data_IF_729398221604
#
_entry.id   IF_729398221604
#
_cell.length_a   1.000
_cell.length_b   1.000
_cell.length_c   1.000
_cell.angle_alpha   90.00
_cell.angle_beta   90.00
_cell.angle_gamma   90.00
#
_symmetry.space_group_name_H-M   'P 1'
#
loop_
_entity.id
_entity.type
_entity.pdbx_description
1 polymer ?
#
# COMPACT_ATOMS: atom_id res chain seq x y z
N UNK A 1 41.50 -4.70 -1.98
CA UNK A 1 40.96 -5.79 -2.55
C UNK A 1 42.24 -6.60 -3.67
N UNK A 2 41.62 -7.54 -3.47
CA UNK A 2 42.90 -8.50 -4.33
C UNK A 2 42.06 -9.10 -5.69
N UNK A 3 42.81 -9.14 -7.06
CA UNK A 3 42.71 -9.79 -8.08
C UNK A 3 42.90 -11.52 -8.27
N UNK A 4 42.02 -12.43 -8.01
CA UNK A 4 42.10 -13.39 -7.76
C UNK A 4 42.39 -14.13 -9.12
N UNK A 5 41.82 -14.06 -10.03
CA UNK A 5 41.27 -14.45 -11.62
C UNK A 5 41.14 -13.16 -12.29
N UNK A 6 41.90 -12.94 -13.55
CA UNK A 6 41.56 -12.00 -14.56
C UNK A 6 42.22 -12.77 -16.01
N UNK A 7 41.15 -12.86 -16.90
CA UNK A 7 41.29 -13.37 -18.49
C UNK A 7 40.67 -12.75 -19.01
N UNK A 8 41.67 -12.38 -20.47
CA UNK A 8 41.13 -11.70 -21.43
C UNK A 8 40.28 -12.45 -22.40
N UNK A 9 39.83 -13.67 -21.61
CA UNK A 9 38.56 -14.53 -22.88
C UNK A 9 37.42 -14.69 -22.05
N UNK A 10 37.71 -14.40 -20.32
CA UNK A 10 36.40 -14.76 -19.69
C UNK A 10 35.63 -13.55 -19.47
N UNK A 11 34.44 -13.55 -19.80
CA UNK A 11 33.56 -12.56 -19.50
C UNK A 11 33.40 -11.99 -18.00
N UNK A 12 34.35 -11.84 -16.76
CA UNK A 12 34.14 -11.51 -15.95
C UNK A 12 35.65 -11.96 -15.00
N UNK A 13 35.94 -11.02 -14.17
CA UNK A 13 37.07 -11.36 -13.18
C UNK A 13 36.42 -11.47 -11.82
N UNK A 14 37.61 -11.89 -11.51
CA UNK A 14 37.33 -12.39 -9.80
C UNK A 14 38.25 -12.07 -8.46
N UNK A 15 37.26 -11.02 -7.74
CA UNK A 15 37.98 -10.19 -6.92
C UNK A 15 38.00 -11.02 -5.53
N UNK A 16 38.61 -10.88 -4.39
CA UNK A 16 38.45 -11.09 -2.94
C UNK A 16 38.59 -9.45 -2.46
N UNK A 17 37.36 -9.18 -2.04
CA UNK A 17 36.58 -8.17 -1.28
C UNK A 17 36.91 -8.08 0.25
N UNK A 18 37.39 -7.06 0.65
CA UNK A 18 37.16 -7.28 2.25
C UNK A 18 35.37 -6.89 2.39
N UNK A 19 34.78 -7.60 3.69
CA UNK A 19 33.31 -7.11 3.76
C UNK A 19 32.98 -5.68 4.38
N UNK A 20 33.65 -5.19 4.77
CA UNK A 20 33.49 -3.72 4.48
C UNK A 20 34.11 -2.45 4.08
N UNK A 21 34.99 -3.21 3.00
CA UNK A 21 34.85 -2.54 1.41
C UNK A 21 33.78 -2.96 0.72
N UNK A 22 33.29 -4.02 0.23
CA UNK A 22 31.87 -4.35 -0.25
C UNK A 22 30.59 -3.63 0.18
N UNK A 23 30.78 -3.59 1.49
CA UNK A 23 29.36 -2.32 1.81
C UNK A 23 29.57 -0.68 1.49
N UNK A 24 30.61 -0.37 1.35
CA UNK A 24 31.19 1.03 0.65
C UNK A 24 30.65 1.16 -1.07
N UNK A 25 30.70 -0.30 -1.41
CA UNK A 25 30.54 -0.51 -3.11
C UNK A 25 28.90 0.27 -3.38
N UNK A 26 28.76 1.18 -4.70
CA UNK A 26 27.74 2.03 -4.78
C UNK A 26 26.31 0.57 -5.17
N UNK A 27 25.10 0.92 -5.09
CA UNK A 27 24.21 0.24 -5.22
C UNK A 27 23.20 0.64 -6.60
N UNK A 28 23.82 -0.27 -7.78
CA UNK A 28 22.75 -0.08 -8.57
C UNK A 28 21.08 -0.05 -8.80
N UNK A 29 20.06 0.03 -9.57
CA UNK A 29 18.64 0.19 -9.14
C UNK A 29 18.53 -1.38 -9.54
N UNK A 30 19.33 -1.73 -10.56
CA UNK A 30 19.63 -3.38 -10.58
C UNK A 30 19.80 -4.64 -9.57
N UNK A 31 20.42 -3.53 -8.36
CA UNK A 31 20.69 -4.34 -7.31
C UNK A 31 18.84 -4.84 -6.88
N UNK A 32 17.86 -3.91 -6.93
CA UNK A 32 17.25 -3.92 -6.29
C UNK A 32 16.26 -5.26 -6.64
N UNK A 33 16.56 -4.96 -7.96
CA UNK A 33 15.38 -5.92 -8.84
C UNK A 33 15.73 -7.68 -8.49
N UNK A 34 16.94 -8.09 -8.00
CA UNK A 34 17.33 -9.34 -8.09
C UNK A 34 16.24 -10.11 -6.87
N UNK A 35 15.55 -10.97 -7.48
CA UNK A 35 14.74 -11.63 -6.95
C UNK A 35 15.37 -11.91 -5.16
N UNK A 36 14.49 -11.95 -4.44
CA UNK A 36 15.43 -11.77 -2.96
C UNK A 36 14.81 -13.90 -2.49
N UNK A 37 15.92 -14.16 -2.16
CA UNK A 37 15.95 -15.73 -1.74
C UNK A 37 14.90 -15.80 -0.24
N UNK A 38 14.12 -16.93 -0.36
CA UNK A 38 14.49 -16.97 1.54
C UNK A 38 14.92 -16.75 2.30
N UNK A 39 14.76 -16.21 3.19
CA UNK A 39 16.17 -16.19 4.28
C UNK A 39 16.37 -17.48 5.02
N UNK A 40 15.16 -18.51 5.18
CA UNK A 40 16.06 -19.91 5.35
C UNK A 40 16.27 -20.62 4.90
N UNK A 41 16.89 -20.22 3.14
CA UNK A 41 17.49 -20.81 2.50
C UNK A 41 19.06 -20.45 3.08
N UNK A 42 19.47 -19.52 3.42
CA UNK A 42 20.86 -18.35 3.81
C UNK A 42 21.17 -19.18 4.99
N UNK A 43 20.11 -19.55 5.56
CA UNK A 43 20.48 -19.94 7.50
C UNK A 43 20.91 -21.63 7.11
N UNK A 44 20.07 -21.92 6.39
CA UNK A 44 20.22 -23.92 5.67
C UNK A 44 21.52 -23.60 5.64
N UNK A 45 21.97 -22.95 4.29
CA UNK A 45 23.46 -23.28 3.94
C UNK A 45 24.63 -22.77 4.78
N UNK A 46 24.52 -22.24 5.98
CA UNK A 46 25.31 -21.91 6.98
C UNK A 46 25.30 -22.43 8.29
N UNK A 47 24.68 -24.07 7.87
CA UNK A 47 24.99 -24.86 8.46
C UNK A 47 25.85 -25.83 8.38
N UNK A 48 26.71 -25.94 7.15
CA UNK A 48 27.65 -26.60 6.28
C UNK A 48 29.08 -25.81 5.61
N UNK A 49 30.10 -26.31 6.80
CA UNK A 49 31.20 -25.29 6.89
C UNK A 49 31.68 -25.58 5.29
N UNK A 50 31.07 -26.13 4.57
CA UNK A 50 31.27 -26.16 2.99
C UNK A 50 30.73 -25.05 2.34
N UNK A 51 29.28 -25.27 2.30
CA UNK A 51 28.83 -24.53 2.15
C UNK A 51 28.05 -22.59 2.37
N UNK A 52 28.95 -22.78 3.82
CA UNK A 52 28.61 -21.74 4.45
C UNK A 52 29.72 -20.70 3.30
N UNK A 53 30.75 -20.96 2.63
CA UNK A 53 31.51 -20.39 1.63
C UNK A 53 30.67 -19.08 0.84
N UNK A 54 30.07 -20.34 0.35
CA UNK A 54 29.25 -19.72 -0.78
C UNK A 54 27.90 -18.66 -0.84
N UNK A 55 28.05 -18.35 1.10
CA UNK A 55 27.06 -17.44 1.08
C UNK A 55 28.29 -16.02 0.85
N UNK A 56 29.38 -16.19 1.05
CA UNK A 56 30.67 -15.00 0.60
C UNK A 56 30.79 -14.71 -1.51
N UNK A 57 30.10 -15.54 -1.92
CA UNK A 57 29.85 -15.32 -3.56
C UNK A 57 29.14 -14.19 -3.42
N UNK A 58 29.47 -13.25 -4.14
CA UNK A 58 28.77 -11.89 -4.49
C UNK A 58 28.80 -11.42 -6.25
N UNK A 59 28.23 -10.97 -6.75
CA UNK A 59 28.33 -10.21 -8.16
C UNK A 59 28.12 -8.56 -8.22
N UNK A 60 29.25 -8.22 -9.03
CA UNK A 60 29.13 -6.94 -9.26
C UNK A 60 29.82 -6.46 -11.00
N UNK A 61 29.20 -5.18 -11.17
CA UNK A 61 29.68 -4.80 -12.34
C UNK A 61 30.42 -3.60 -12.13
N UNK A 62 31.10 -3.56 -13.30
CA UNK A 62 32.19 -2.44 -13.59
C UNK A 62 31.67 -1.59 -14.72
N UNK A 63 31.31 -0.22 -14.41
CA UNK A 63 31.22 0.66 -15.44
C UNK A 63 32.36 1.71 -15.40
N UNK A 64 33.05 1.43 -16.52
CA UNK A 64 34.50 2.78 -16.64
C UNK A 64 35.37 1.92 -15.57
N UNK A 65 35.62 2.60 -14.50
CA UNK A 65 36.28 2.55 -13.42
C UNK A 65 36.01 2.46 -11.65
N UNK A 66 34.40 2.61 -12.21
CA UNK A 66 33.74 1.84 -10.61
C UNK A 66 33.06 0.86 -10.46
N UNK A 67 32.62 0.78 -9.23
CA UNK A 67 31.89 -0.84 -8.77
C UNK A 67 30.71 -0.22 -8.40
N UNK A 68 30.19 -1.58 -9.33
CA UNK A 68 28.29 -1.23 -8.72
C UNK A 68 27.91 -2.75 -7.88
N UNK A 69 27.43 -2.91 -7.06
CA UNK A 69 26.41 -4.38 -6.56
C UNK A 69 25.34 -4.40 -7.53
N UNK A 70 25.60 -5.80 -7.83
CA UNK A 70 24.27 -6.28 -8.78
C UNK A 70 23.57 -7.10 -7.92
N UNK A 71 24.43 -8.46 -7.15
CA UNK A 71 23.66 -9.08 -6.62
C UNK A 71 23.98 -9.01 -4.70
N UNK A 72 23.41 -9.78 -3.65
CA UNK A 72 23.61 -10.10 -2.31
C UNK A 72 22.31 -9.04 -1.55
N UNK A 73 21.65 -8.61 -1.90
CA UNK A 73 20.69 -7.59 -1.30
C UNK A 73 20.40 -8.41 0.01
N UNK A 74 19.70 -9.65 0.06
CA UNK A 74 19.06 -10.27 1.00
C UNK A 74 20.36 -10.93 1.90
N UNK A 75 21.56 -11.50 1.66
CA UNK A 75 22.37 -11.67 2.55
C UNK A 75 22.94 -10.04 3.29
N UNK A 76 23.17 -8.92 2.34
CA UNK A 76 23.43 -7.97 3.18
C UNK A 76 22.39 -7.78 4.44
N UNK A 77 21.42 -7.42 3.86
CA UNK A 77 20.11 -7.61 5.21
C UNK A 77 20.62 -8.58 6.04
N UNK A 78 20.44 -9.87 5.82
CA UNK A 78 20.55 -10.65 6.95
C UNK A 78 22.09 -10.40 7.62
N UNK A 79 23.22 -10.52 6.92
CA UNK A 79 24.53 -9.89 7.77
C UNK A 79 24.71 -8.83 8.77
N UNK A 80 23.60 -7.75 8.40
CA UNK A 80 23.34 -6.23 9.28
C UNK A 80 22.20 -6.46 10.36
N UNK A 81 21.47 -7.39 9.81
CA UNK A 81 20.60 -7.72 11.39
C UNK A 81 21.38 -8.51 12.35
N UNK A 82 22.39 -9.81 11.91
CA UNK A 82 22.86 -10.31 12.42
C UNK A 82 22.71 -11.61 12.74
N UNK A 83 21.09 -12.15 11.58
CA UNK A 83 20.76 -13.16 11.19
C UNK A 83 21.42 -14.52 10.62
N UNK A 84 22.76 -13.53 10.43
CA UNK A 84 23.70 -14.47 9.55
C UNK A 84 24.89 -13.91 9.84
N UNK A 85 26.36 -14.75 10.42
CA UNK A 85 27.71 -14.36 10.11
C UNK A 85 27.93 -13.59 9.14
N UNK A 86 28.16 -12.25 9.02
CA UNK A 86 29.50 -11.72 8.00
C UNK A 86 30.44 -12.42 8.07
N UNK A 87 30.84 -12.59 7.05
CA UNK A 87 32.76 -12.89 6.06
C UNK A 87 33.13 -11.99 6.44
N UNK A 88 34.58 -12.16 6.48
CA UNK A 88 35.81 -11.47 6.69
C UNK A 88 35.67 -10.92 5.23
N UNK A 89 35.96 -11.20 4.31
CA UNK A 89 36.30 -11.37 3.06
C UNK A 89 34.91 -12.28 1.83
N UNK A 90 34.53 -11.03 1.14
CA UNK A 90 33.74 -12.01 -0.14
C UNK A 90 34.66 -12.09 -1.41
N UNK A 91 33.83 -13.11 -2.43
CA UNK A 91 34.64 -13.39 -3.58
C UNK A 91 33.33 -13.03 -4.56
N UNK A 92 33.83 -11.46 -5.05
CA UNK A 92 33.57 -11.05 -6.26
C UNK A 92 33.61 -11.52 -7.23
N UNK A 93 32.14 -11.47 -8.15
CA UNK A 93 32.54 -11.68 -9.61
C UNK A 93 32.25 -10.64 -10.05
N UNK A 94 32.71 -10.06 -11.23
CA UNK A 94 33.36 -8.80 -11.40
C UNK A 94 32.67 -8.37 -13.28
N UNK A 95 31.81 -8.37 -13.62
CA UNK A 95 31.87 -8.06 -15.23
C UNK A 95 31.51 -6.91 -15.55
N UNK A 96 32.35 -6.70 -16.47
CA UNK A 96 32.66 -4.98 -17.08
C UNK A 96 31.53 -4.91 -18.26
N UNK A 97 30.83 -3.93 -18.06
CA UNK A 97 29.39 -3.22 -18.63
C UNK A 97 29.64 -1.98 -19.28
N UNK A 98 29.49 -2.06 -20.34
CA UNK A 98 29.43 -0.45 -20.91
C UNK A 98 28.06 0.39 -19.99
N UNK A 99 29.20 1.58 -19.99
CA UNK A 99 27.99 3.17 -19.76
C UNK A 99 26.73 3.09 -20.60
N UNK A 100 26.63 2.68 -21.71
CA UNK A 100 25.20 2.48 -22.53
C UNK A 100 24.80 1.29 -22.06
N UNK A 101 25.15 0.54 -21.87
CA UNK A 101 24.23 -1.00 -21.31
C UNK A 101 23.97 -0.50 -20.63
N UNK A 102 25.10 -0.02 -18.79
CA UNK A 102 24.55 0.13 -17.77
C UNK A 102 23.10 1.39 -17.94
N UNK A 103 23.27 1.89 -18.67
CA UNK A 103 22.53 3.33 -18.35
C UNK A 103 21.11 3.05 -18.92
N UNK A 104 20.92 2.19 -20.00
CA UNK A 104 19.81 1.31 -20.86
C UNK A 104 19.11 0.28 -19.62
N UNK A 105 19.98 -0.44 -19.23
CA UNK A 105 19.23 -1.18 -18.16
C UNK A 105 18.75 -0.50 -16.72
N UNK A 106 19.10 -0.03 -16.21
CA UNK A 106 18.94 1.17 -15.54
C UNK A 106 17.42 1.72 -15.95
N UNK A 107 17.30 2.38 -16.91
CA UNK A 107 16.18 2.98 -17.32
C UNK A 107 15.12 2.16 -17.58
N UNK A 108 15.42 0.96 -18.11
CA UNK A 108 14.55 -0.34 -18.37
C UNK A 108 13.97 -0.58 -16.82
N UNK A 109 14.86 -0.80 -16.02
CA UNK A 109 14.31 -1.43 -15.08
C UNK A 109 13.71 -0.51 -13.76
N UNK A 110 14.08 1.26 -13.91
CA UNK A 110 12.91 1.98 -12.89
C UNK A 110 11.85 2.42 -13.88
N UNK A 111 11.58 1.88 -15.16
CA UNK A 111 10.11 1.69 -15.94
C UNK A 111 9.39 0.56 -15.30
N UNK A 112 10.47 -0.59 -15.65
CA UNK A 112 9.80 -2.13 -14.92
C UNK A 112 9.36 -1.60 -13.31
N UNK A 113 10.03 -1.42 -12.83
CA UNK A 113 9.69 -0.60 -11.03
C UNK A 113 8.19 -0.17 -10.81
N UNK A 114 7.98 0.92 -11.73
CA UNK A 114 6.48 1.80 -11.96
C UNK A 114 5.56 0.87 -12.20
N UNK A 115 5.88 0.04 -12.80
CA UNK A 115 5.00 -1.04 -12.81
C UNK A 115 4.73 -2.59 -12.14
N UNK A 116 5.47 -2.55 -11.31
CA UNK A 116 6.08 -3.65 -10.23
C UNK A 116 5.79 -3.73 -8.70
N UNK A 117 5.61 -2.22 -8.21
CA UNK A 117 5.17 -1.78 -7.29
C UNK A 117 3.98 -2.21 -6.99
N UNK A 118 3.98 -2.43 -5.05
CA UNK A 118 2.91 -2.98 -4.70
C UNK A 118 1.96 -1.60 -4.80
N UNK A 119 0.28 -1.92 -4.86
CA UNK A 119 -0.23 -0.63 -4.95
C UNK A 119 -0.63 0.47 -3.91
N UNK A 120 -0.37 0.35 -2.61
CA UNK A 120 0.29 1.00 -2.16
C UNK A 120 1.26 1.95 -1.41
N UNK A 121 2.55 1.20 -2.17
CA UNK A 121 3.71 2.20 -2.62
C UNK A 121 3.27 2.69 -3.88
N UNK A 122 2.95 2.40 -5.16
CA UNK A 122 2.41 3.10 -5.70
C UNK A 122 1.93 4.41 -5.30
N UNK A 123 0.16 4.10 -5.07
CA UNK A 123 -0.09 5.06 -3.80
C UNK A 123 0.57 6.34 -3.39
N UNK A 124 1.42 5.71 -2.35
CA UNK A 124 2.59 6.76 -1.14
C UNK A 124 3.51 7.69 -2.62
N UNK A 125 4.09 7.41 -3.50
CA UNK A 125 4.54 8.18 -5.16
C UNK A 125 3.53 8.73 -5.34
N UNK A 126 2.32 8.52 -5.24
CA UNK A 126 1.06 9.14 -6.01
C UNK A 126 1.15 10.70 -4.80
N UNK A 127 0.99 10.08 -3.72
CA UNK A 127 0.78 11.47 -2.29
C UNK A 127 1.88 12.35 -2.95
N UNK A 128 3.05 11.52 -2.67
CA UNK A 128 4.36 12.72 -2.75
C UNK A 128 4.54 13.60 -3.93
N UNK A 129 3.89 12.91 -5.28
CA UNK A 129 3.55 13.47 -6.30
C UNK A 129 2.60 15.21 -6.06
N UNK A 130 1.60 14.72 -5.47
CA UNK A 130 0.52 15.61 -5.46
C UNK A 130 0.86 16.26 -3.65
N UNK A 131 2.24 16.11 -3.58
CA UNK A 131 2.04 17.14 -2.50
C UNK A 131 1.37 16.88 -1.11
N UNK A 132 0.87 15.69 -0.94
CA UNK A 132 0.15 15.08 -0.20
C UNK A 132 0.66 14.74 1.47
N UNK A 133 1.05 15.56 2.39
CA UNK A 133 1.74 14.96 3.28
C UNK A 133 0.63 14.42 4.70
N UNK A 134 0.42 13.14 4.71
CA UNK A 134 -0.43 12.51 5.38
C UNK A 134 0.16 12.00 6.75
N UNK A 135 -0.33 11.95 8.00
CA UNK A 135 0.56 11.83 9.26
C UNK A 135 -0.26 10.44 10.19
N UNK A 136 -1.42 10.35 9.77
CA UNK A 136 -2.11 8.84 10.11
C UNK A 136 -1.57 7.61 9.70
N UNK A 137 -0.96 6.70 10.16
CA UNK A 137 -0.80 5.40 9.42
C UNK A 137 -1.48 5.18 8.91
N UNK A 138 -3.18 5.16 9.01
CA UNK A 138 -4.09 4.48 7.96
C UNK A 138 -4.17 5.00 6.59
N UNK A 139 -4.44 6.05 6.53
CA UNK A 139 -4.13 6.59 5.21
C UNK A 139 -2.73 7.08 4.66
N UNK A 140 -1.59 7.07 5.07
CA UNK A 140 0.20 7.08 4.96
C UNK A 140 -0.05 6.05 4.01
N UNK A 141 -0.01 4.73 5.29
CA UNK A 141 0.12 3.66 4.45
C UNK A 141 -0.23 3.13 3.20
N UNK A 142 -0.83 4.05 2.38
CA UNK A 142 -1.54 4.05 0.99
C UNK A 142 -2.45 2.64 0.67
N UNK A 143 -3.08 2.37 1.88
CA UNK A 143 -4.18 1.17 2.12
C UNK A 143 -5.60 1.59 1.44
N UNK A 144 -5.42 2.47 0.15
CA UNK A 144 -7.16 3.18 0.33
C UNK A 144 -7.57 2.50 -1.30
N UNK A 145 -7.03 1.81 -2.17
CA UNK A 145 -7.28 1.56 -3.51
C UNK A 145 -8.59 1.02 -3.69
N UNK A 146 -9.16 0.04 -2.76
CA UNK A 146 -10.45 -0.78 -2.65
C UNK A 146 -11.62 0.46 -2.24
N UNK A 147 -11.13 1.19 -1.30
CA UNK A 147 -11.85 2.23 -0.88
C UNK A 147 -12.17 2.86 -2.05
N UNK A 148 -11.22 3.68 -2.73
CA UNK A 148 -11.38 4.19 -4.10
C UNK A 148 -12.63 3.48 -5.05
N UNK A 149 -12.29 2.52 -5.58
CA UNK A 149 -12.91 1.97 -6.25
C UNK A 149 -14.36 1.73 -5.47
N UNK A 150 -14.87 1.40 -4.50
CA UNK A 150 -16.15 1.45 -3.95
C UNK A 150 -16.75 2.58 -4.02
N UNK A 151 -16.00 3.90 -3.79
CA UNK A 151 -16.46 5.57 -4.16
C UNK A 151 -16.88 5.59 -4.82
N UNK A 152 -15.74 5.30 -6.35
CA UNK A 152 -16.47 5.52 -7.62
C UNK A 152 -17.50 4.74 -8.28
N UNK A 153 -16.95 3.01 -8.18
CA UNK A 153 -17.86 2.49 -8.93
C UNK A 153 -18.92 1.56 -8.24
N UNK A 154 -19.00 1.67 -6.83
CA UNK A 154 -19.54 0.88 -6.16
C UNK A 154 -19.29 0.00 -5.50
N UNK A 155 -18.02 -0.39 -5.84
CA UNK A 155 -18.05 -2.23 -5.74
C UNK A 155 -16.17 -1.95 -5.64
N UNK A 156 -15.65 -2.94 -4.92
CA UNK A 156 -14.30 -3.48 -4.85
C UNK A 156 -13.75 -3.94 -6.58
N UNK A 157 -12.84 -3.82 -6.72
CA UNK A 157 -12.40 -4.22 -7.93
C UNK A 157 -12.48 -5.92 -8.33
N UNK A 158 -11.99 -6.41 -7.44
CA UNK A 158 -13.42 -8.06 -7.59
C UNK A 158 -14.04 -8.44 -7.84
N UNK A 159 -15.16 -7.25 -7.77
CA UNK A 159 -16.61 -7.41 -7.97
C UNK A 159 -17.07 -7.03 -8.87
N UNK A 160 -16.21 -6.41 -10.16
CA UNK A 160 -16.31 -5.42 -11.02
C UNK A 160 -16.85 -6.41 -12.54
N UNK A 161 -17.96 -6.10 -13.32
CA UNK A 161 -17.68 -6.76 -14.82
C UNK A 161 -16.86 -6.47 -15.75
N UNK A 162 -16.00 -6.87 -15.85
CA UNK A 162 -14.86 -6.69 -16.87
C UNK A 162 -15.48 -6.67 -18.22
N UNK A 163 -16.67 -6.94 -18.50
CA UNK A 163 -17.30 -6.71 -20.02
C UNK A 163 -17.81 -5.44 -20.44
N UNK A 164 -17.62 -5.13 -18.92
CA UNK A 164 -18.57 -3.51 -19.27
C UNK A 164 -17.24 -2.55 -19.58
N UNK A 165 -17.03 -1.70 -20.79
CA UNK A 165 -16.03 -1.18 -21.11
C UNK A 165 -15.39 0.01 -20.08
N UNK A 166 -16.66 0.63 -18.94
CA UNK A 166 -16.04 1.36 -18.36
C UNK A 166 -15.23 0.93 -16.83
N UNK A 167 -15.86 -0.82 -16.55
CA UNK A 167 -15.21 -1.27 -15.59
C UNK A 167 -14.23 -2.01 -16.17
N UNK A 168 -14.07 -2.25 -17.56
CA UNK A 168 -12.08 -3.17 -18.27
C UNK A 168 -11.30 -2.65 -17.60
N UNK A 169 -11.28 -1.56 -17.38
CA UNK A 169 -10.21 -0.51 -17.18
C UNK A 169 -9.62 -0.04 -15.38
N UNK A 170 -8.61 -0.14 -15.29
CA UNK A 170 -8.44 0.85 -13.83
C UNK A 170 -8.28 1.97 -13.68
N UNK A 171 -9.02 1.85 -12.58
CA UNK A 171 -9.11 3.74 -12.10
C UNK A 171 -7.82 4.26 -12.14
N UNK A 172 -7.73 5.53 -12.53
CA UNK A 172 -6.81 6.29 -12.82
C UNK A 172 -6.45 7.15 -11.44
N UNK A 173 -5.61 5.73 -10.16
CA UNK A 173 -5.48 6.63 -8.71
C UNK A 173 -4.85 7.64 -8.53
N UNK A 174 -4.01 8.34 -9.76
CA UNK A 174 -3.57 9.77 -9.58
C UNK A 174 -4.98 10.56 -9.25
N UNK A 175 -5.38 10.75 -10.87
CA UNK A 175 -7.05 11.48 -10.31
C UNK A 175 -7.67 11.45 -9.50
N UNK A 176 -7.64 9.95 -9.21
CA UNK A 176 -8.84 9.39 -8.26
C UNK A 176 -8.12 10.07 -6.50
N UNK A 177 -6.99 10.01 -6.15
CA UNK A 177 -6.63 10.55 -5.05
C UNK A 177 -6.50 11.80 -5.57
N UNK A 178 -6.45 12.67 -6.40
CA UNK A 178 -6.83 14.65 -6.33
C UNK A 178 -7.88 14.66 -6.17
N UNK A 179 -8.95 14.07 -6.65
CA UNK A 179 -10.29 14.23 -6.94
C UNK A 179 -10.65 14.18 -5.43
N UNK A 180 -10.14 13.10 -4.03
CA UNK A 180 -10.62 13.58 -2.76
C UNK A 180 -9.47 13.34 -1.67
N UNK A 181 -8.84 14.59 -2.26
CA UNK A 181 -7.68 15.05 -1.44
C UNK A 181 -7.90 16.05 -0.28
N UNK A 182 -8.89 16.61 -0.39
CA UNK A 182 -9.77 16.96 0.60
C UNK A 182 -10.47 16.28 1.54
N UNK A 183 -11.07 15.13 1.34
CA UNK A 183 -11.73 14.08 2.24
C UNK A 183 -10.51 13.33 2.56
N UNK A 184 -9.60 13.21 2.24
CA UNK A 184 -8.66 12.03 2.47
C UNK A 184 -7.69 12.76 3.65
N UNK A 185 -7.46 14.54 3.61
CA UNK A 185 -6.86 15.39 4.70
C UNK A 185 -7.97 15.29 5.33
N UNK A 186 -8.97 15.67 5.85
CA UNK A 186 -10.13 15.73 6.41
C UNK A 186 -9.76 14.24 7.08
N UNK A 187 -10.05 13.17 6.98
CA UNK A 187 -10.30 11.76 7.16
C UNK A 187 -8.69 11.67 8.20
N UNK A 188 -7.70 12.38 7.69
CA UNK A 188 -6.24 11.79 8.32
C UNK A 188 -6.27 13.28 9.72
N UNK A 189 -7.14 14.49 9.75
CA UNK A 189 -7.03 14.67 10.88
C UNK A 189 -7.66 14.19 11.78
N UNK A 190 -8.15 13.71 11.73
CA UNK A 190 -8.99 12.46 12.90
C UNK A 190 -8.18 11.81 13.59
N UNK A 191 -7.00 11.23 12.82
CA UNK A 191 -6.29 10.06 13.33
C UNK A 191 -6.79 9.00 13.21
N UNK A 192 -7.53 8.67 11.60
CA UNK A 192 -8.27 7.11 11.85
C UNK A 192 -7.72 5.92 12.34
N UNK A 193 -8.42 5.33 13.05
CA UNK A 193 -7.44 3.86 13.64
C UNK A 193 -7.88 3.21 12.82
N UNK A 194 -6.83 2.32 12.13
CA UNK A 194 -7.46 1.37 11.12
C UNK A 194 -8.40 -0.03 11.15
N UNK A 195 -8.43 0.02 12.46
CA UNK A 195 -9.21 -0.99 13.21
C UNK A 195 -10.70 -0.92 13.57
N UNK A 196 -11.01 0.80 12.96
CA UNK A 196 -12.41 1.51 12.64
C UNK A 196 -12.71 1.95 11.27
N UNK A 197 -11.63 2.49 10.56
CA UNK A 197 -11.39 2.99 9.16
C UNK A 197 -11.23 1.85 8.21
N UNK A 198 -11.89 0.56 8.67
CA UNK A 198 -11.66 0.04 7.49
C UNK A 198 -12.10 -0.06 6.16
N UNK A 199 -11.82 -0.86 4.53
CA UNK A 199 -12.38 -0.52 3.76
C UNK A 199 -13.71 0.53 3.45
N UNK A 200 -14.82 -0.50 3.83
CA UNK A 200 -15.96 -0.10 3.74
C UNK A 200 -16.06 1.04 4.63
N UNK A 201 -15.80 1.17 5.59
CA UNK A 201 -16.17 2.89 6.30
C UNK A 201 -15.51 3.80 5.68
N UNK A 202 -14.15 3.60 5.39
CA UNK A 202 -13.30 4.67 4.39
C UNK A 202 -13.92 4.88 3.55
N UNK A 203 -14.61 3.93 2.41
CA UNK A 203 -15.35 3.81 0.71
C UNK A 203 -16.64 5.12 1.56
N UNK A 204 -17.45 4.39 2.63
CA UNK A 204 -18.35 5.88 2.94
C UNK A 204 -18.44 6.87 3.48
N UNK A 205 -17.18 7.19 3.70
CA UNK A 205 -16.45 8.80 4.21
C UNK A 205 -16.16 9.40 3.33
N UNK A 206 -15.94 8.50 1.95
CA UNK A 206 -15.47 9.04 0.88
C UNK A 206 -16.35 9.88 0.46
N UNK A 207 -17.74 9.08 -0.11
CA UNK A 207 -18.85 9.35 -0.59
C UNK A 207 -19.73 10.60 0.20
N UNK A 208 -19.76 10.51 1.52
CA UNK A 208 -20.35 11.01 2.47
C UNK A 208 -19.85 12.83 2.58
N UNK A 209 -18.67 12.80 2.96
CA UNK A 209 -17.64 14.12 2.90
C UNK A 209 -17.84 14.57 1.25
N UNK A 210 -17.43 13.83 0.41
CA UNK A 210 -17.65 14.30 -0.90
C UNK A 210 -18.99 14.93 -1.49
N UNK A 211 -20.02 14.96 -0.78
CA UNK A 211 -20.87 16.24 -0.98
C UNK A 211 -21.16 16.93 -0.12
N UNK A 212 -20.16 17.56 0.57
CA UNK A 212 -20.52 19.03 1.03
C UNK A 212 -20.92 18.98 2.84
N UNK A 213 -20.86 17.64 3.70
CA UNK A 213 -21.28 17.57 4.73
C UNK A 213 -20.37 17.80 5.75
N UNK A 214 -20.97 18.11 6.39
CA UNK A 214 -20.01 18.73 8.33
C UNK A 214 -20.10 17.27 8.96
N UNK A 215 -19.29 16.23 8.72
CA UNK A 215 -19.24 14.97 9.80
C UNK A 215 -17.84 14.76 10.51
N UNK A 216 -17.58 16.01 10.80
CA UNK A 216 -16.35 16.07 11.82
C UNK A 216 -16.73 15.49 13.53
N UNK A 217 -17.70 15.86 13.77
CA UNK A 217 -18.15 15.35 14.92
C UNK A 217 -18.27 13.50 15.01
N UNK A 218 -19.49 13.37 13.88
CA UNK A 218 -19.57 11.86 13.86
C UNK A 218 -18.59 10.93 13.36
N UNK A 219 -17.42 11.60 12.55
CA UNK A 219 -16.33 10.67 12.19
C UNK A 219 -15.45 10.98 13.49
N UNK A 220 -15.31 12.07 14.19
CA UNK A 220 -14.24 11.62 15.44
C UNK A 220 -15.30 10.86 16.70
N UNK A 221 -16.31 10.88 16.82
CA UNK A 221 -16.87 9.88 17.73
C UNK A 221 -16.88 8.27 16.87
N UNK A 222 -17.03 8.30 15.69
CA UNK A 222 -16.82 6.49 15.57
C UNK A 222 -15.93 6.19 15.85
N UNK A 223 -14.75 7.49 15.16
CA UNK A 223 -13.12 7.03 15.53
C UNK A 223 -12.99 6.85 17.03
N UNK A 224 -13.13 7.40 18.02
CA UNK A 224 -13.29 7.30 19.33
C UNK A 224 -14.40 6.19 20.24
N UNK A 225 -15.08 5.23 19.09
CA UNK A 225 -16.09 4.59 19.82
C UNK A 225 -16.85 5.34 20.92
N UNK A 226 -17.46 6.38 20.86
CA UNK A 226 -18.49 7.81 21.59
C UNK A 226 -19.55 7.91 20.74
N UNK A 227 -20.51 6.01 21.15
CA UNK A 227 -21.48 6.32 20.50
C UNK A 227 -22.47 6.37 21.93
N UNK A 228 -23.55 6.52 21.82
CA UNK A 228 -24.59 6.94 22.70
C UNK A 228 -25.29 5.71 22.76
N UNK A 229 -26.36 5.88 24.03
CA UNK A 229 -27.39 4.66 24.22
C UNK A 229 -28.36 5.38 25.42
N UNK A 230 -29.53 5.28 24.77
CA UNK A 230 -30.83 5.31 25.93
C UNK A 230 -31.75 4.80 25.99
N UNK A 231 -32.31 4.57 26.78
CA UNK A 231 -33.38 3.25 27.11
C UNK A 231 -32.87 1.95 26.42
N UNK A 232 -31.80 1.35 25.81
CA UNK A 232 -31.63 0.08 25.16
C UNK A 232 -31.32 0.08 23.77
N UNK A 233 -31.61 1.84 23.40
CA UNK A 233 -31.26 1.79 22.33
C UNK A 233 -29.91 2.94 21.89
N UNK A 234 -29.20 2.44 20.35
CA UNK A 234 -28.21 2.95 20.10
C UNK A 234 -28.78 4.37 19.58
N UNK A 235 -27.30 5.16 19.42
CA UNK A 235 -27.18 6.16 18.60
C UNK A 235 -26.81 5.69 17.27
N UNK A 236 -26.79 6.42 16.09
CA UNK A 236 -26.09 5.93 14.79
C UNK A 236 -24.58 5.75 14.96
N UNK A 237 -23.64 6.41 15.83
CA UNK A 237 -22.16 6.28 16.11
C UNK A 237 -22.27 4.74 16.90
N UNK A 238 -22.82 4.48 17.63
CA UNK A 238 -23.07 3.22 18.68
C UNK A 238 -23.44 1.94 17.74
N UNK A 239 -24.57 2.06 16.94
CA UNK A 239 -24.89 0.92 15.74
C UNK A 239 -23.86 0.55 14.86
N UNK A 240 -23.27 1.95 14.06
CA UNK A 240 -21.67 1.67 13.40
C UNK A 240 -20.61 0.75 14.21
N UNK A 241 -20.32 1.58 15.37
CA UNK A 241 -19.26 1.31 16.02
C UNK A 241 -19.19 -0.14 16.43
N UNK A 242 -20.53 -0.87 16.51
CA UNK A 242 -21.05 -2.17 17.15
C UNK A 242 -20.85 -3.14 15.54
N UNK A 243 -21.20 -2.81 14.60
CA UNK A 243 -21.44 -3.39 13.17
C UNK A 243 -19.61 -3.63 12.71
N UNK A 244 -18.60 -2.99 12.85
CA UNK A 244 -17.43 -2.32 13.02
C UNK A 244 -16.87 -4.30 13.55
N UNK A 245 -17.09 -3.60 14.76
CA UNK A 245 -17.02 -4.63 15.96
C UNK A 245 -17.20 -6.14 15.47
N UNK A 246 -18.63 -6.47 14.90
CA UNK A 246 -19.04 -7.74 14.67
C UNK A 246 -18.26 -8.27 13.27
N UNK A 247 -17.99 -7.54 12.75
CA UNK A 247 -17.24 -8.12 11.49
C UNK A 247 -15.53 -8.06 11.25
N UNK A 248 -15.55 -7.96 12.90
CA UNK A 248 -14.21 -7.91 12.85
C UNK A 248 -13.38 -9.13 13.87
N UNK A 249 -14.57 -9.79 14.70
CA UNK A 249 -14.04 -10.90 15.59
C UNK A 249 -13.64 -12.46 14.71
N UNK A 250 -13.65 -12.32 13.54
CA UNK A 250 -13.72 -13.71 12.27
C UNK A 250 -12.14 -13.46 11.76
N UNK A 251 -10.74 -12.72 12.27
CA UNK A 251 -10.06 -12.90 11.33
C UNK A 251 -9.81 -12.66 10.09
N UNK A 252 -8.26 -12.77 9.38
CA UNK A 252 -8.04 -12.72 8.29
C UNK A 252 -8.73 -12.05 6.73
N UNK A 253 -8.24 -10.46 6.63
CA UNK A 253 -8.87 -9.68 5.13
C UNK A 253 -10.15 -9.82 5.04
N UNK A 254 -10.74 -8.89 5.30
CA UNK A 254 -12.47 -8.34 5.05
C UNK A 254 -12.79 -9.15 3.98
N UNK A 255 -13.88 -9.97 4.00
CA UNK A 255 -14.52 -10.29 2.37
C UNK A 255 -14.99 -8.78 1.70
N UNK A 256 -14.71 -8.75 -0.09
CA UNK A 256 -14.80 -7.39 -0.89
C UNK A 256 -16.27 -7.52 -0.43
N UNK A 257 -17.05 -8.41 -0.25
CA UNK A 257 -18.38 -7.57 -0.11
C UNK A 257 -18.91 -7.40 1.08
N UNK A 258 -18.22 -7.82 2.18
CA UNK A 258 -18.32 -6.99 3.47
C UNK A 258 -18.15 -5.96 3.48
N UNK A 259 -17.41 -5.33 2.68
CA UNK A 259 -16.48 -3.95 2.26
C UNK A 259 -17.97 -3.25 1.74
N UNK A 260 -18.59 -3.50 0.73
CA UNK A 260 -19.61 -3.25 0.08
C UNK A 260 -20.73 -2.91 1.42
N UNK A 261 -21.02 -4.08 1.91
CA UNK A 261 -21.91 -3.93 3.09
C UNK A 261 -21.84 -2.72 3.71
N UNK A 262 -20.66 -2.95 4.48
CA UNK A 262 -20.26 -1.56 5.81
C UNK A 262 -20.02 -0.11 4.86
N UNK A 263 -19.67 -0.25 3.78
CA UNK A 263 -19.75 0.68 3.58
C UNK A 263 -21.40 1.90 3.38
N UNK A 264 -22.46 0.53 2.83
CA UNK A 264 -23.57 0.96 2.62
C UNK A 264 -24.19 1.33 3.99
N UNK A 265 -23.88 0.71 4.89
CA UNK A 265 -24.60 0.83 6.57
C UNK A 265 -23.75 2.34 6.76
N UNK A 266 -22.42 2.36 6.81
CA UNK A 266 -21.59 3.79 7.01
C UNK A 266 -22.68 5.04 6.43
N UNK A 267 -22.95 5.10 5.39
CA UNK A 267 -23.92 6.04 4.21
C UNK A 267 -25.16 5.82 5.15
N UNK A 268 -25.71 4.85 5.66
CA UNK A 268 -26.85 4.91 6.59
C UNK A 268 -27.09 5.30 7.54
N UNK A 269 -25.78 5.16 8.67
CA UNK A 269 -25.36 6.09 9.71
C UNK A 269 -25.16 7.22 9.79
N UNK A 270 -24.70 7.91 8.50
CA UNK A 270 -24.18 9.38 8.71
C UNK A 270 -25.90 9.64 7.76
N UNK A 271 -26.61 9.35 7.54
CA UNK A 271 -28.00 9.91 6.98
C UNK A 271 -28.52 9.91 8.34
N UNK A 272 -28.92 9.01 9.30
CA UNK A 272 -29.14 9.22 10.34
C UNK A 272 -28.69 10.15 11.51
N UNK A 273 -27.43 10.31 11.59
CA UNK A 273 -26.60 11.29 12.17
C UNK A 273 -27.37 12.71 11.67
N UNK A 274 -27.34 13.27 10.23
CA UNK A 274 -27.86 14.55 9.89
C UNK A 274 -29.43 14.49 9.94
N UNK A 275 -30.30 13.45 9.85
CA UNK A 275 -31.66 13.46 10.33
C UNK A 275 -31.59 14.27 11.83
N UNK A 276 -31.14 14.39 12.94
CA UNK A 276 -30.76 14.64 13.83
C UNK A 276 -31.25 13.51 14.97
N UNK A 277 -31.50 14.33 16.40
CA UNK A 277 -32.07 13.27 17.54
C UNK A 277 -33.54 13.28 17.58
N UNK A 278 -34.20 14.40 16.79
CA UNK A 278 -35.12 13.91 17.29
C UNK A 278 -35.99 12.86 15.84
N UNK A 279 -35.12 12.62 14.46
CA UNK A 279 -35.51 11.63 14.06
C UNK A 279 -36.50 10.47 14.55
N UNK A 280 -37.17 9.85 14.00
CA UNK A 280 -37.57 8.75 14.97
C UNK A 280 -36.89 7.30 14.57
N UNK A 281 -35.90 7.61 13.88
CA UNK A 281 -35.07 6.51 12.97
C UNK A 281 -33.75 6.77 14.05
N UNK A 282 -33.12 7.81 14.81
CA UNK A 282 -32.04 7.89 15.28
C UNK A 282 -31.71 7.33 16.15
N UNK A 283 -32.77 6.94 17.47
CA UNK A 283 -32.15 6.02 18.62
C UNK A 283 -32.82 4.48 18.19
N UNK A 284 -32.16 3.59 17.85
CA UNK A 284 -32.43 2.13 17.30
C UNK A 284 -32.35 1.12 18.10
N UNK A 285 -32.59 -0.10 18.45
CA UNK A 285 -32.49 -1.08 19.11
C UNK A 285 -31.76 -2.11 18.17
N UNK A 286 -31.91 -2.17 16.60
CA UNK A 286 -31.19 -3.06 15.50
C UNK A 286 -30.00 -2.63 15.22
N UNK A 287 -29.18 -3.42 14.58
CA UNK A 287 -28.29 -2.48 14.02
C UNK A 287 -28.52 -2.02 12.47
N UNK A 288 -27.51 -0.68 12.22
CA UNK A 288 -27.76 0.12 11.07
C UNK A 288 -28.17 -0.87 9.85
N UNK A 289 -29.02 -1.28 9.20
CA UNK A 289 -29.10 -1.58 7.87
C UNK A 289 -28.30 -0.90 6.56
N UNK A 290 -28.07 -1.63 6.18
CA UNK A 290 -27.33 -0.83 4.58
C UNK A 290 -28.27 -0.37 4.05
N UNK A 291 -28.17 0.27 3.06
CA UNK A 291 -29.05 0.93 1.87
C UNK A 291 -28.52 1.01 0.64
N UNK A 292 -29.27 1.39 -0.49
CA UNK A 292 -28.79 1.35 -1.79
C UNK A 292 -27.65 2.72 -1.60
N UNK A 293 -26.45 2.85 -2.39
CA UNK A 293 -25.39 3.42 -2.13
C UNK A 293 -25.51 4.27 -3.28
N UNK A 294 -25.53 3.76 -4.50
CA UNK A 294 -25.66 4.58 -5.78
C UNK A 294 -25.75 5.33 -6.12
N UNK A 295 -27.33 5.87 -5.26
CA UNK A 295 -27.81 7.13 -5.21
C UNK A 295 -26.71 8.40 -4.76
N UNK A 296 -26.15 7.81 -3.83
CA UNK A 296 -25.11 8.71 -3.06
C UNK A 296 -23.95 8.83 -3.75
N UNK A 297 -23.41 7.75 -4.44
CA UNK A 297 -22.13 8.03 -5.60
C UNK A 297 -22.30 9.16 -6.66
N UNK A 298 -23.88 8.64 -7.15
CA UNK A 298 -24.13 9.66 -8.29
C UNK A 298 -24.32 11.59 -7.51
N UNK A 299 -24.69 11.26 -6.49
CA UNK A 299 -24.60 12.90 -5.79
C UNK A 299 -23.60 13.51 -5.80
N UNK A 300 -22.46 12.54 -4.99
CA UNK A 300 -20.94 12.95 -4.59
C UNK A 300 -20.56 12.87 -6.59
N UNK A 301 -20.69 12.22 -7.18
CA UNK A 301 -20.20 12.68 -8.66
C UNK A 301 -20.51 14.30 -9.57
N UNK A 302 -21.65 14.71 -8.87
CA UNK A 302 -22.20 15.41 -9.47
C UNK A 302 -21.71 16.95 -8.60
N UNK A 303 -21.79 16.57 -7.16
CA UNK A 303 -21.21 17.43 -6.65
C UNK A 303 -19.75 18.11 -6.64
N UNK A 304 -18.33 16.56 -7.42
CA UNK A 304 -17.27 17.00 -7.92
C UNK A 304 -17.11 17.38 -9.17
N UNK A 305 -18.16 17.15 -9.85
CA UNK A 305 -18.25 17.93 -11.62
C UNK A 305 -17.89 16.55 -12.45
N UNK A 306 -17.77 14.94 -12.06
CA UNK A 306 -17.42 14.02 -12.74
C UNK A 306 -18.61 13.09 -13.08
N UNK A 307 -19.70 13.36 -12.89
CA UNK A 307 -20.59 12.26 -13.58
C UNK A 307 -20.61 12.07 -15.01
N UNK A 308 -19.92 12.72 -15.95
CA UNK A 308 -19.38 12.40 -17.15
C UNK A 308 -18.29 11.42 -17.51
N UNK A 309 -17.39 11.36 -16.41
CA UNK A 309 -15.97 11.10 -16.71
C UNK A 309 -16.26 9.76 -16.21
N UNK A 310 -15.55 8.71 -17.52
CA UNK A 310 -15.82 7.13 -17.42
C UNK A 310 -15.12 6.77 -16.40
N UNK A 311 -13.93 7.26 -16.85
CA UNK A 311 -12.55 6.83 -16.77
C UNK A 311 -11.69 8.10 -15.63
N UNK A 312 -12.26 7.95 -14.18
CA UNK A 312 -11.04 8.10 -13.26
C UNK A 312 -10.57 7.08 -12.85
#
# INVERSE_FOLDING_TARGET
MKTLYSSAESAYSLLEIPYHDWLSIQESPLFLFIPDQDDNYWLFLQQSPSLSQYSGLVSLLKVGGELYKFDGKNRKALWRSGKLQPPDTLMAQVFDISEVEFSALNAEMQAKRINTLPTNELIQGIYEELGLNFTSERIKSGFINEAINIALRGRPRALQDKRLSHEREDIDLKKAIKLFSNELTFIDSINPKPDIFVTGVLAGALIMLGTHRDLQEFFTRVNNRQGEHKNNLEDPVAGLVRTIERHRIDDRSMPAMLSVELCRKTIQAVTLWEEGVESPLYWRRKLVSGIDHMPYIREMKRAKHIDGQRDL
#
